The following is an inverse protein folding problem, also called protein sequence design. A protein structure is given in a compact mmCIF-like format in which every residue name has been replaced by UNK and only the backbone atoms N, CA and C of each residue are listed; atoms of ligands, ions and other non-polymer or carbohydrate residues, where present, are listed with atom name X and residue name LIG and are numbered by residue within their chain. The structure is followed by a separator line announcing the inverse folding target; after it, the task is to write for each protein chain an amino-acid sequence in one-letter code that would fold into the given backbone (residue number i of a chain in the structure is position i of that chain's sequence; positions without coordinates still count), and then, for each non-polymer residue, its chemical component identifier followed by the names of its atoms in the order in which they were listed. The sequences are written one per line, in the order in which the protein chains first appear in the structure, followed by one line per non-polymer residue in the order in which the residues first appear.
data_IF_125918756826
#
_entry.id   IF_125918756826
#
_cell.length_a   1.000
_cell.length_b   1.000
_cell.length_c   1.000
_cell.angle_alpha   90.00
_cell.angle_beta   90.00
_cell.angle_gamma   90.00
#
_symmetry.space_group_name_H-M   'P 1'
#
loop_
_entity.id
_entity.type
_entity.pdbx_description
1 polymer ?
#
# COMPACT_ATOMS: atom_id res chain seq x y z
N UNK A 1 6.51 -24.02 -3.80
CA UNK A 1 5.97 -22.75 -3.05
C UNK A 1 6.31 -22.70 -1.42
N UNK A 2 5.54 -24.03 -1.22
CA UNK A 2 5.55 -24.14 0.41
C UNK A 2 6.75 -24.28 0.88
N UNK A 3 7.89 -24.83 0.80
CA UNK A 3 9.04 -24.93 1.08
C UNK A 3 10.02 -23.22 1.19
N UNK A 4 9.41 -22.92 -0.14
CA UNK A 4 9.82 -21.58 -0.03
C UNK A 4 9.52 -20.84 1.63
N UNK A 5 8.36 -20.92 1.53
CA UNK A 5 7.39 -20.05 2.63
C UNK A 5 7.89 -20.52 3.77
N UNK A 6 8.05 -21.87 4.22
CA UNK A 6 8.31 -22.48 5.75
C UNK A 6 10.20 -21.69 5.58
N UNK A 7 10.77 -21.76 4.57
CA UNK A 7 12.43 -21.41 5.15
C UNK A 7 12.02 -19.91 5.69
N UNK A 8 11.79 -18.85 4.27
CA UNK A 8 11.33 -17.73 4.83
C UNK A 8 10.66 -17.36 6.50
N UNK A 9 9.78 -17.88 6.69
CA UNK A 9 8.50 -17.93 7.79
C UNK A 9 9.43 -18.40 8.96
N UNK A 10 10.83 -19.34 8.63
CA UNK A 10 11.74 -19.77 9.56
C UNK A 10 12.77 -18.76 10.04
N UNK A 11 12.96 -18.02 8.69
CA UNK A 11 14.08 -16.71 9.06
C UNK A 11 13.56 -15.69 9.84
N UNK A 12 12.26 -15.03 9.55
CA UNK A 12 11.68 -13.92 10.08
C UNK A 12 11.64 -14.36 11.64
N UNK A 13 11.60 -15.70 11.84
CA UNK A 13 11.70 -16.58 13.75
C UNK A 13 12.84 -16.68 13.84
N UNK A 14 13.80 -16.09 12.87
CA UNK A 14 15.63 -16.75 13.43
C UNK A 14 16.22 -14.96 13.50
N UNK A 15 15.44 -13.93 13.12
CA UNK A 15 16.01 -12.78 13.01
C UNK A 15 16.59 -11.89 14.71
N UNK A 16 15.58 -12.97 15.94
CA UNK A 16 16.77 -12.56 17.34
C UNK A 16 18.23 -12.41 17.07
N UNK A 17 18.68 -11.48 16.94
CA UNK A 17 19.89 -11.36 17.91
C UNK A 17 20.88 -11.22 17.53
N UNK A 18 21.66 -11.27 16.59
CA UNK A 18 23.15 -10.32 15.85
C UNK A 18 23.24 -9.16 16.20
N UNK A 19 23.20 -8.73 17.19
CA UNK A 19 23.72 -7.23 17.96
C UNK A 19 25.27 -7.92 18.60
N UNK A 20 25.70 -8.29 18.35
CA UNK A 20 27.29 -8.23 18.53
C UNK A 20 28.57 -8.38 17.35
N UNK A 21 28.29 -7.69 16.48
CA UNK A 21 29.67 -7.26 15.46
C UNK A 21 30.25 -6.16 15.92
N UNK A 22 31.02 -5.66 17.14
CA UNK A 22 32.31 -5.24 16.66
C UNK A 22 32.15 -3.77 17.18
N UNK A 23 32.00 -3.19 18.55
CA UNK A 23 32.74 -2.19 18.93
C UNK A 23 34.03 -1.94 18.71
N UNK A 24 34.44 -1.42 17.77
CA UNK A 24 36.14 -1.07 17.79
C UNK A 24 36.09 0.35 16.64
N UNK A 25 36.51 1.72 17.34
CA UNK A 25 36.29 2.91 16.43
C UNK A 25 34.86 3.43 16.16
N UNK A 26 34.55 3.92 17.16
CA UNK A 26 33.14 5.34 16.81
C UNK A 26 33.33 6.34 17.22
N UNK A 27 35.57 6.99 17.18
CA UNK A 27 35.29 7.61 17.99
C UNK A 27 36.20 8.94 16.34
N UNK A 28 36.39 8.60 15.28
CA UNK A 28 36.14 8.74 14.14
C UNK A 28 34.79 9.07 13.14
N UNK A 29 33.74 9.26 13.58
CA UNK A 29 32.39 9.02 12.72
C UNK A 29 31.95 10.81 12.53
N UNK A 30 32.01 11.43 11.90
CA UNK A 30 31.59 12.57 11.30
C UNK A 30 30.02 13.27 11.89
N UNK A 31 29.41 14.12 12.90
CA UNK A 31 28.45 13.96 12.82
C UNK A 31 27.75 15.13 11.84
N UNK A 32 28.64 15.63 11.21
CA UNK A 32 28.45 16.32 10.23
C UNK A 32 27.79 15.80 8.54
N UNK A 33 26.17 16.14 8.38
CA UNK A 33 25.95 14.89 7.54
C UNK A 33 26.51 14.67 6.00
N UNK A 34 27.09 15.87 5.43
CA UNK A 34 27.84 15.87 4.08
C UNK A 34 29.21 15.53 4.05
N UNK A 35 29.82 15.37 5.23
CA UNK A 35 31.17 14.40 5.56
C UNK A 35 30.93 12.91 5.63
N UNK A 36 29.78 12.35 6.44
CA UNK A 36 28.88 11.12 6.64
C UNK A 36 28.58 10.31 5.43
N UNK A 37 28.01 11.22 4.52
CA UNK A 37 27.71 10.71 3.17
C UNK A 37 29.13 10.63 2.14
N UNK A 38 30.03 11.57 2.49
CA UNK A 38 31.16 11.52 1.61
C UNK A 38 31.89 10.43 2.28
N UNK A 39 31.95 9.69 3.33
CA UNK A 39 32.80 8.39 3.99
C UNK A 39 31.89 7.36 3.61
N UNK A 40 30.25 7.04 3.52
CA UNK A 40 30.48 6.06 3.04
C UNK A 40 30.25 5.93 1.92
N UNK A 41 30.41 6.80 0.81
CA UNK A 41 30.71 6.93 -0.58
C UNK A 41 32.13 6.40 -1.30
N UNK A 42 33.27 6.86 -0.27
CA UNK A 42 34.44 6.63 -0.53
C UNK A 42 34.69 5.28 0.44
N UNK A 43 34.11 4.40 1.04
CA UNK A 43 34.72 3.43 1.76
C UNK A 43 34.93 2.56 0.96
N UNK A 44 36.02 1.51 1.00
CA UNK A 44 36.71 0.63 -0.03
C UNK A 44 36.15 -1.29 0.74
N UNK A 45 36.46 -0.97 1.98
CA UNK A 45 36.30 -1.87 2.65
C UNK A 45 34.53 -2.19 3.39
N UNK A 46 34.36 -3.36 2.84
CA UNK A 46 32.91 -4.18 3.29
C UNK A 46 32.70 -3.51 5.25
N UNK A 47 33.30 -3.92 5.86
CA UNK A 47 32.86 -3.88 7.47
C UNK A 47 33.22 -1.98 7.54
N UNK A 48 34.11 -1.16 7.20
CA UNK A 48 34.19 0.20 7.51
C UNK A 48 32.82 0.82 6.67
N UNK A 49 32.29 0.09 5.22
CA UNK A 49 31.09 0.88 4.60
C UNK A 49 29.83 0.70 5.72
N UNK A 50 29.87 -0.74 6.51
CA UNK A 50 28.54 -0.48 7.32
C UNK A 50 28.86 0.25 8.26
N UNK A 51 29.83 0.79 9.05
CA UNK A 51 29.56 1.76 10.15
C UNK A 51 29.31 2.82 9.88
N UNK A 52 30.09 3.44 8.56
CA UNK A 52 29.75 4.53 7.96
C UNK A 52 28.40 4.64 7.30
N UNK A 53 27.59 3.70 6.88
CA UNK A 53 26.29 3.88 6.48
C UNK A 53 25.39 4.02 7.92
N UNK A 54 25.31 3.24 9.02
CA UNK A 54 24.60 2.86 9.72
C UNK A 54 25.03 4.35 10.85
N UNK A 55 26.18 5.21 11.37
CA UNK A 55 26.17 6.53 11.39
C UNK A 55 25.56 7.62 10.30
N UNK A 56 25.57 7.29 9.06
CA UNK A 56 24.55 8.40 8.62
C UNK A 56 23.24 8.17 8.55
N UNK A 57 22.92 7.06 8.63
CA UNK A 57 21.37 6.90 8.93
C UNK A 57 21.13 7.73 10.36
N UNK A 58 21.65 7.44 11.75
CA UNK A 58 21.39 8.21 12.67
C UNK A 58 21.88 9.43 12.49
N UNK A 59 22.78 9.84 11.80
CA UNK A 59 22.69 11.69 11.44
C UNK A 59 21.13 12.17 10.99
N UNK A 60 21.29 11.26 9.71
CA UNK A 60 19.50 11.26 9.10
C UNK A 60 18.59 11.75 9.69
N UNK A 61 18.32 10.47 10.75
CA UNK A 61 17.07 10.07 11.70
C UNK A 61 16.77 11.48 12.41
N UNK A 62 18.02 11.88 13.13
CA UNK A 62 18.17 13.35 14.11
C UNK A 62 17.91 14.58 13.36
N UNK A 63 18.18 14.42 12.29
CA UNK A 63 17.63 16.12 11.35
C UNK A 63 15.99 16.69 11.51
N UNK A 64 16.38 17.23 11.53
CA UNK A 64 14.64 18.20 11.21
C UNK A 64 14.65 18.15 9.40
N UNK A 65 13.57 18.44 9.21
CA UNK A 65 13.16 18.35 7.73
C UNK A 65 14.05 19.40 6.80
N UNK A 66 14.28 21.09 7.41
CA UNK A 66 15.31 21.86 7.01
C UNK A 66 16.73 21.34 6.59
N UNK A 67 17.53 20.88 7.44
CA UNK A 67 18.70 20.13 7.51
C UNK A 67 18.55 19.33 6.65
N UNK A 68 17.69 18.01 6.52
CA UNK A 68 17.57 16.92 5.66
C UNK A 68 17.42 17.40 4.39
N UNK A 69 16.54 18.48 3.85
CA UNK A 69 16.63 19.13 2.53
C UNK A 69 17.98 20.19 2.34
N UNK A 70 18.09 20.58 3.01
CA UNK A 70 20.22 20.84 3.11
C UNK A 70 20.90 19.55 2.47
N UNK A 71 20.56 18.87 3.25
CA UNK A 71 21.76 17.56 3.08
C UNK A 71 21.46 16.54 1.41
N UNK A 72 19.86 17.05 0.58
CA UNK A 72 19.14 15.96 -0.23
C UNK A 72 19.47 17.06 -1.59
N UNK A 73 20.30 18.21 -1.49
CA UNK A 73 20.19 19.63 -2.37
C UNK A 73 21.94 19.19 -2.50
N UNK A 74 22.15 18.84 -1.04
CA UNK A 74 24.08 18.66 -1.60
C UNK A 74 24.11 17.44 -2.23
N UNK A 75 23.21 16.43 -2.14
CA UNK A 75 23.61 15.31 -2.62
C UNK A 75 23.21 14.93 -4.41
N UNK A 76 21.92 16.15 -4.20
CA UNK A 76 21.81 16.24 -6.05
C UNK A 76 23.33 16.77 -6.12
N UNK A 77 23.81 18.08 -6.11
CA UNK A 77 24.56 18.92 -6.63
C UNK A 77 26.02 17.78 -6.90
N UNK A 78 26.67 17.32 -5.81
CA UNK A 78 28.02 16.20 -5.69
C UNK A 78 27.50 15.13 -6.15
N UNK A 79 26.71 13.90 -6.30
CA UNK A 79 26.56 13.10 -6.43
C UNK A 79 25.40 12.72 -7.86
N UNK A 80 24.70 13.74 -8.26
CA UNK A 80 24.14 13.26 -9.36
C UNK A 80 24.93 12.92 -10.71
N UNK A 81 24.09 12.74 -11.60
CA UNK A 81 24.94 12.34 -12.93
C UNK A 81 25.19 13.68 -13.60
N UNK A 82 27.05 13.29 -13.76
CA UNK A 82 27.63 14.25 -14.86
C UNK A 82 27.29 13.90 -16.07
N UNK A 83 26.07 15.14 -16.80
CA UNK A 83 25.72 14.98 -17.97
C UNK A 83 26.27 14.83 -19.19
N UNK A 84 27.66 15.83 -18.89
CA UNK A 84 28.52 15.34 -19.75
C UNK A 84 29.37 14.38 -20.00
N UNK A 85 29.83 13.79 -19.13
CA UNK A 85 30.54 12.39 -18.82
C UNK A 85 29.50 11.48 -19.56
N UNK A 86 28.24 11.61 -19.46
CA UNK A 86 27.12 10.72 -19.98
C UNK A 86 26.84 10.69 -21.27
N UNK A 87 27.43 11.86 -21.94
CA UNK A 87 26.70 12.24 -23.01
C UNK A 87 27.78 11.51 -24.01
N UNK A 88 29.55 12.04 -23.67
CA UNK A 88 30.31 10.81 -24.24
C UNK A 88 30.27 9.71 -24.14
N UNK A 89 30.16 9.29 -23.40
CA UNK A 89 30.01 7.77 -23.33
C UNK A 89 28.81 7.57 -23.58
N UNK A 90 27.69 7.88 -24.03
CA UNK A 90 26.25 7.75 -25.48
C UNK A 90 26.96 8.14 -26.66
N UNK A 91 28.03 8.58 -27.03
CA UNK A 91 28.18 9.15 -28.63
C UNK A 91 28.91 7.84 -28.50
N UNK A 92 30.23 7.95 -27.55
CA UNK A 92 30.93 6.14 -27.78
C UNK A 92 29.99 5.09 -27.81
N UNK A 93 29.52 4.80 -27.12
CA UNK A 93 28.48 3.53 -26.93
C UNK A 93 27.75 3.45 -28.88
N UNK A 94 27.39 4.83 -29.27
CA UNK A 94 26.50 4.70 -30.36
C UNK A 94 27.71 4.69 -31.61
N UNK A 95 28.79 4.78 -31.44
CA UNK A 95 29.89 4.21 -32.37
C UNK A 95 30.49 3.05 -32.39
N UNK A 96 30.52 2.56 -31.03
CA UNK A 96 30.97 1.24 -31.24
C UNK A 96 30.51 0.75 -29.52
N UNK A 97 29.22 -0.35 -29.86
CA UNK A 97 28.26 -1.26 -29.04
C UNK A 97 29.00 -2.01 -28.67
N UNK A 98 30.14 -2.01 -27.50
CA UNK A 98 30.48 -3.25 -26.73
C UNK A 98 30.07 -3.40 -25.79
N UNK A 99 30.53 -4.66 -25.12
CA UNK A 99 30.36 -5.04 -23.70
C UNK A 99 30.85 -3.87 -22.78
N UNK A 100 32.48 -3.71 -22.99
CA UNK A 100 32.96 -2.25 -22.31
C UNK A 100 32.44 -1.13 -21.97
N UNK A 101 31.85 -0.86 -23.74
CA UNK A 101 30.94 0.20 -23.37
C UNK A 101 29.97 0.14 -23.31
N UNK A 102 28.76 -0.94 -23.00
CA UNK A 102 27.81 -0.88 -22.69
C UNK A 102 27.99 -0.71 -21.05
N UNK A 103 29.05 -1.01 -20.39
CA UNK A 103 29.66 -0.94 -18.96
C UNK A 103 29.61 0.32 -18.65
N UNK A 104 30.33 0.92 -19.58
CA UNK A 104 30.70 2.63 -18.93
C UNK A 104 29.79 3.76 -19.17
N UNK A 105 28.78 3.06 -20.34
CA UNK A 105 27.16 4.29 -20.49
C UNK A 105 26.44 3.72 -19.42
N UNK A 106 25.85 2.55 -18.80
CA UNK A 106 25.52 2.18 -17.40
C UNK A 106 26.18 2.70 -16.28
N UNK A 107 27.02 2.69 -15.78
CA UNK A 107 27.84 3.29 -15.05
C UNK A 107 27.75 5.17 -15.03
N UNK A 108 27.94 5.11 -16.08
CA UNK A 108 27.56 7.21 -16.40
C UNK A 108 26.49 7.61 -16.43
N UNK A 109 25.61 6.60 -16.47
CA UNK A 109 23.89 6.63 -15.93
C UNK A 109 23.61 6.72 -14.74
N UNK A 110 24.09 6.39 -13.84
CA UNK A 110 24.02 5.76 -12.91
C UNK A 110 24.03 7.10 -11.87
N UNK A 111 23.25 7.71 -11.00
CA UNK A 111 23.65 8.37 -9.99
C UNK A 111 24.46 7.90 -8.60
N UNK A 112 25.28 8.63 -8.29
CA UNK A 112 26.02 8.29 -6.89
C UNK A 112 25.16 8.31 -5.86
N UNK A 113 24.11 8.37 -5.07
CA UNK A 113 23.49 8.68 -4.76
C UNK A 113 22.51 7.08 -4.58
N UNK A 114 22.13 6.49 -5.50
CA UNK A 114 22.19 5.08 -5.84
C UNK A 114 22.50 4.09 -5.11
N UNK A 115 24.10 4.35 -5.26
CA UNK A 115 25.07 3.41 -4.64
C UNK A 115 24.99 3.63 -3.14
N UNK A 116 24.85 5.15 -2.74
CA UNK A 116 24.31 5.52 -1.20
C UNK A 116 23.56 4.37 -1.03
N UNK A 117 22.02 4.62 -1.18
CA UNK A 117 21.00 3.66 -0.84
C UNK A 117 21.00 2.35 -0.57
N UNK A 118 22.22 1.65 -1.74
CA UNK A 118 22.53 0.02 -1.74
C UNK A 118 23.26 0.01 0.31
N UNK A 119 24.28 0.94 0.28
CA UNK A 119 25.00 0.63 0.92
C UNK A 119 24.14 1.07 2.52
N UNK A 120 23.51 2.34 2.11
CA UNK A 120 22.45 2.03 3.57
C UNK A 120 21.62 0.89 4.13
N UNK A 121 21.23 0.23 2.71
CA UNK A 121 20.36 -0.83 2.82
C UNK A 121 20.85 -2.07 3.57
N UNK A 122 22.22 -2.26 3.53
CA UNK A 122 23.21 -2.99 3.92
C UNK A 122 23.27 -3.40 5.38
N UNK A 123 22.97 -2.07 5.95
CA UNK A 123 23.10 -2.41 7.70
C UNK A 123 21.70 -2.46 8.30
N UNK A 124 21.90 -2.64 9.49
CA UNK A 124 20.85 -3.76 10.36
C UNK A 124 20.03 -3.03 10.74
N UNK A 125 18.68 -3.36 9.74
CA UNK A 125 17.34 -2.89 9.43
C UNK A 125 17.00 -1.48 8.57
N UNK A 126 18.14 -1.30 7.83
CA UNK A 126 18.58 -0.62 6.84
C UNK A 126 16.88 -0.15 5.73
N UNK A 127 16.44 -1.52 5.32
CA UNK A 127 15.33 -1.19 4.90
C UNK A 127 14.24 -0.53 5.11
N UNK A 128 14.33 -1.20 6.16
CA UNK A 128 12.93 -0.35 7.81
C UNK A 128 12.95 1.22 7.61
N UNK A 129 14.38 1.53 8.02
CA UNK A 129 14.99 3.25 7.91
C UNK A 129 14.86 4.26 6.15
N UNK A 130 15.73 3.33 5.52
CA UNK A 130 15.24 3.72 4.38
C UNK A 130 13.95 4.16 3.84
N UNK A 131 12.66 3.00 4.33
CA UNK A 131 10.65 3.39 4.21
C UNK A 131 11.05 4.81 4.75
N UNK A 132 11.07 4.83 6.27
CA UNK A 132 11.11 6.35 6.76
C UNK A 132 11.53 7.28 6.27
N UNK A 133 13.47 7.50 5.84
CA UNK A 133 13.66 8.24 4.83
C UNK A 133 12.82 8.77 3.72
N UNK A 134 11.86 7.77 3.05
CA UNK A 134 11.11 8.07 1.48
C UNK A 134 9.63 8.73 2.23
N UNK A 135 9.50 8.21 3.54
CA UNK A 135 7.81 8.74 3.87
C UNK A 135 8.45 10.26 4.32
N UNK A 136 9.45 11.12 4.90
CA UNK A 136 9.84 12.01 5.09
C UNK A 136 10.62 12.81 3.83
N UNK A 137 10.73 11.87 2.28
CA UNK A 137 11.79 12.77 1.60
C UNK A 137 9.85 13.16 0.81
N UNK A 138 8.78 12.17 0.66
CA UNK A 138 7.66 12.58 0.00
C UNK A 138 6.79 13.79 0.45
N UNK A 139 7.16 14.06 2.18
CA UNK A 139 6.47 15.67 2.04
C UNK A 139 7.05 16.31 1.69
N UNK A 140 8.81 16.79 1.87
CA UNK A 140 9.66 17.52 1.59
C UNK A 140 9.53 18.06 0.09
N UNK A 141 8.93 17.17 -0.68
CA UNK A 141 8.73 16.88 -2.24
C UNK A 141 8.03 17.91 -2.61
N UNK A 142 7.00 18.41 -1.36
CA UNK A 142 6.03 19.17 -1.57
C UNK A 142 6.73 20.63 -2.08
N UNK A 143 7.41 21.53 -1.39
CA UNK A 143 7.94 22.38 -1.66
C UNK A 143 9.81 22.34 -2.29
N UNK A 144 9.87 21.13 -2.59
CA UNK A 144 11.39 20.53 -3.44
C UNK A 144 11.37 20.11 -4.41
N UNK A 145 10.58 19.85 -5.51
CA UNK A 145 10.05 19.29 -6.39
C UNK A 145 11.65 18.36 -7.45
N UNK A 146 12.66 18.97 -7.15
CA UNK A 146 13.61 18.40 -7.85
C UNK A 146 14.18 16.98 -7.04
N UNK A 147 13.62 16.74 -5.98
CA UNK A 147 13.85 15.56 -5.37
C UNK A 147 12.93 14.54 -5.73
N UNK A 148 12.41 14.67 -6.70
CA UNK A 148 11.45 14.00 -7.20
C UNK A 148 12.70 12.57 -7.65
N UNK A 149 13.64 13.07 -8.41
CA UNK A 149 14.83 12.23 -9.06
C UNK A 149 15.23 11.42 -7.99
N UNK A 150 15.24 11.78 -6.60
CA UNK A 150 15.74 11.06 -5.71
C UNK A 150 14.78 9.77 -5.54
N UNK A 151 13.29 9.87 -5.17
CA UNK A 151 12.26 9.29 -5.15
C UNK A 151 12.32 8.62 -6.04
N UNK A 152 11.97 8.61 -7.56
CA UNK A 152 12.04 7.88 -8.20
C UNK A 152 13.41 6.73 -8.61
N UNK A 153 14.75 6.72 -8.11
CA UNK A 153 15.53 6.11 -7.55
C UNK A 153 15.40 5.09 -7.38
N UNK A 154 15.03 5.88 -5.72
CA UNK A 154 14.80 4.81 -4.59
C UNK A 154 13.59 3.76 -4.26
N UNK A 155 12.48 4.70 -5.03
CA UNK A 155 11.40 3.85 -5.96
C UNK A 155 11.94 2.64 -6.77
N UNK A 156 12.51 2.70 -7.48
CA UNK A 156 13.58 1.72 -8.23
C UNK A 156 14.29 0.52 -7.64
N UNK A 157 15.18 1.04 -6.56
CA UNK A 157 15.53 0.18 -5.87
C UNK A 157 14.61 -0.50 -4.79
N UNK A 158 13.68 0.13 -4.07
CA UNK A 158 11.94 -0.65 -3.17
C UNK A 158 11.76 -1.42 -4.04
N UNK A 159 11.52 -1.16 -5.33
CA UNK A 159 10.58 -2.22 -5.85
C UNK A 159 11.70 -3.66 -6.34
N UNK A 160 13.21 -3.23 -6.36
CA UNK A 160 13.80 -4.67 -6.62
C UNK A 160 13.87 -5.21 -5.19
N UNK A 161 14.19 -4.97 -4.21
CA UNK A 161 13.97 -5.66 -2.88
C UNK A 161 12.69 -6.10 -2.21
N UNK A 162 11.79 -5.37 -2.75
CA UNK A 162 10.09 -5.95 -2.04
C UNK A 162 9.59 -7.11 -3.45
N UNK A 163 10.54 -7.74 -3.72
CA UNK A 163 9.94 -8.55 -4.97
C UNK A 163 8.55 -9.62 -4.07
N UNK A 164 7.22 -9.42 -5.00
CA UNK A 164 5.92 -10.04 -4.34
C UNK A 164 6.24 -11.59 -3.77
N UNK A 165 6.70 -12.20 -4.74
CA UNK A 165 7.57 -13.77 -4.65
C UNK A 165 7.83 -14.17 -3.19
N UNK A 166 8.17 -13.26 -2.73
CA UNK A 166 9.25 -13.30 -0.83
C UNK A 166 7.93 -13.11 0.01
N UNK A 167 7.11 -12.10 -0.16
CA UNK A 167 5.46 -11.86 0.31
C UNK A 167 5.46 -13.27 1.25
N UNK A 168 5.31 -13.30 2.42
CA UNK A 168 4.39 -14.05 3.30
C UNK A 168 3.53 -13.99 3.74
N UNK A 169 2.27 -14.60 4.17
CA UNK A 169 0.93 -14.30 4.13
C UNK A 169 1.42 -14.69 5.93
N UNK A 170 0.57 -14.28 6.81
CA UNK A 170 0.38 -14.74 8.14
C UNK A 170 -0.89 -14.51 8.54
N UNK A 171 -1.83 -14.99 9.21
CA UNK A 171 -3.27 -14.97 10.26
C UNK A 171 -2.30 -14.23 10.98
N UNK A 172 -3.38 -13.22 11.66
CA UNK A 172 -3.03 -12.00 12.79
C UNK A 172 -4.43 -12.77 13.74
N UNK A 173 -4.12 -13.03 15.04
CA UNK A 173 -4.72 -12.95 15.94
C UNK A 173 -4.77 -12.58 17.52
N UNK A 174 -5.14 -12.85 18.74
CA UNK A 174 -5.07 -12.23 19.60
C UNK A 174 -3.68 -12.96 20.52
N UNK A 175 -3.17 -13.79 19.59
CA UNK A 175 -1.82 -14.74 20.34
C UNK A 175 -0.71 -14.15 19.54
N UNK A 176 -0.80 -12.95 18.51
CA UNK A 176 0.38 -12.71 17.84
C UNK A 176 0.75 -11.44 19.01
N UNK A 177 2.14 -11.45 18.83
CA UNK A 177 2.86 -10.64 19.75
C UNK A 177 2.07 -9.17 19.49
N UNK A 178 2.21 -8.74 20.73
CA UNK A 178 2.20 -7.06 20.97
C UNK A 178 2.54 -6.37 19.72
N UNK A 179 3.83 -6.32 20.01
CA UNK A 179 4.53 -5.29 18.83
C UNK A 179 3.91 -5.24 17.68
N UNK A 180 3.56 -6.16 17.18
CA UNK A 180 3.02 -6.03 15.92
C UNK A 180 1.26 -6.13 15.99
N UNK A 181 0.69 -6.20 17.26
CA UNK A 181 -0.54 -5.16 17.32
C UNK A 181 -0.66 -4.41 17.52
N UNK A 182 0.23 -3.41 18.37
CA UNK A 182 0.43 -2.53 18.49
C UNK A 182 0.44 -1.84 16.72
N UNK A 183 1.08 -1.96 15.93
CA UNK A 183 1.34 -1.72 14.90
C UNK A 183 0.18 -1.55 13.84
N UNK A 184 -0.66 -2.90 13.68
CA UNK A 184 -1.75 -2.74 13.38
C UNK A 184 -2.59 -1.41 13.48
N UNK A 185 -2.91 -1.28 14.89
CA UNK A 185 -3.88 -0.48 15.71
C UNK A 185 -3.09 1.04 14.75
N UNK A 186 -2.16 1.23 14.96
CA UNK A 186 -1.19 2.39 14.25
C UNK A 186 -1.90 2.60 12.98
N UNK A 187 -1.60 1.60 11.81
CA UNK A 187 -1.94 1.27 10.74
C UNK A 187 -3.39 1.62 10.13
N UNK A 188 -4.38 1.08 11.07
CA UNK A 188 -5.53 1.17 10.33
C UNK A 188 -6.16 2.68 10.03
N UNK A 189 -6.41 2.46 8.57
CA UNK A 189 -6.76 3.74 7.88
C UNK A 189 -8.05 3.87 7.37
N UNK A 190 -8.88 2.25 7.44
CA UNK A 190 -10.01 2.48 6.80
C UNK A 190 -11.00 2.37 7.63
N UNK A 191 -11.27 1.95 9.24
CA UNK A 191 -12.04 2.53 10.80
C UNK A 191 -11.09 2.39 11.58
N UNK A 192 -10.63 3.21 12.24
CA UNK A 192 -10.15 3.93 13.22
C UNK A 192 -10.07 2.74 14.21
N UNK A 193 -9.11 2.48 14.88
CA UNK A 193 -9.05 1.18 16.02
C UNK A 193 -8.33 2.79 16.94
N UNK A 194 -9.68 3.17 17.96
CA UNK A 194 -9.45 3.69 19.14
C UNK A 194 -8.81 2.92 20.57
N UNK A 195 -8.72 1.51 20.40
CA UNK A 195 -8.63 1.04 21.77
C UNK A 195 -8.20 -0.62 21.45
N UNK A 196 -7.36 -1.22 22.62
CA UNK A 196 -7.41 -2.57 22.27
C UNK A 196 -8.70 -3.60 22.60
N UNK A 197 -9.63 -2.71 23.12
CA UNK A 197 -10.53 -3.55 23.60
C UNK A 197 -11.67 -3.85 21.54
N UNK A 198 -11.38 -2.85 21.17
CA UNK A 198 -11.75 -2.32 19.54
C UNK A 198 -10.59 -3.33 18.64
N UNK A 199 -9.57 -3.52 18.92
CA UNK A 199 -8.75 -4.33 18.24
C UNK A 199 -9.34 -5.62 18.43
N UNK A 200 -9.56 -6.07 20.08
CA UNK A 200 -9.66 -7.61 20.49
C UNK A 200 -11.51 -7.66 19.71
N UNK A 201 -11.84 -6.86 19.62
CA UNK A 201 -13.30 -7.26 19.12
C UNK A 201 -13.16 -7.96 17.48
N UNK A 202 -12.03 -7.23 17.00
CA UNK A 202 -12.08 -7.37 15.42
C UNK A 202 -10.99 -9.02 14.99
N UNK A 203 -10.17 -9.07 16.55
CA UNK A 203 -9.20 -10.47 15.97
C UNK A 203 -9.88 -11.56 16.80
N UNK A 204 -11.10 -11.19 18.04
CA UNK A 204 -10.79 -12.62 19.19
C UNK A 204 -11.96 -13.62 18.43
N UNK A 205 -13.10 -12.49 17.86
CA UNK A 205 -14.69 -13.73 17.39
C UNK A 205 -14.21 -14.56 16.36
N UNK A 206 -14.60 -15.93 16.62
CA UNK A 206 -14.63 -16.66 15.53
C UNK A 206 -14.59 -16.19 13.78
N UNK A 207 -15.64 -15.14 14.30
CA UNK A 207 -16.14 -15.00 12.64
C UNK A 207 -15.35 -13.67 12.52
N UNK A 208 -14.29 -13.60 12.76
CA UNK A 208 -13.40 -11.99 12.47
C UNK A 208 -12.25 -13.44 12.02
N UNK A 209 -11.35 -12.92 10.57
CA UNK A 209 -10.40 -13.08 10.73
C UNK A 209 -9.82 -11.89 9.67
N UNK A 210 -7.95 -11.86 10.50
CA UNK A 210 -7.29 -10.77 10.10
C UNK A 210 -6.16 -11.54 9.86
N UNK A 211 -5.51 -10.83 8.16
CA UNK A 211 -4.16 -11.26 7.81
C UNK A 211 -3.27 -10.54 7.50
N UNK A 212 -2.04 -10.62 7.30
CA UNK A 212 -0.94 -9.39 7.19
C UNK A 212 0.19 -10.14 6.36
N UNK A 213 0.55 -9.38 5.64
CA UNK A 213 1.44 -9.42 4.42
C UNK A 213 3.24 -8.87 5.08
N UNK A 214 4.07 -10.18 5.15
CA UNK A 214 4.92 -9.80 5.53
C UNK A 214 6.12 -9.97 4.60
N UNK A 215 7.20 -9.14 5.01
CA UNK A 215 8.34 -9.14 3.97
C UNK A 215 9.94 -9.59 5.00
N UNK A 216 10.68 -10.36 4.00
CA UNK A 216 11.92 -11.12 4.65
C UNK A 216 12.76 -9.64 5.84
N UNK A 217 12.62 -8.69 4.44
CA UNK A 217 13.51 -7.54 4.92
C UNK A 217 13.18 -6.67 5.56
N UNK A 218 11.44 -6.51 6.44
CA UNK A 218 10.59 -6.17 6.97
C UNK A 218 9.67 -6.91 7.69
N UNK A 219 10.65 -7.74 8.87
CA UNK A 219 9.90 -9.28 9.44
C UNK A 219 9.11 -8.79 10.05
N UNK A 220 8.92 -7.43 11.52
CA UNK A 220 8.09 -7.42 12.20
C UNK A 220 7.83 -6.39 11.67
N UNK A 221 7.43 -5.75 10.26
CA UNK A 221 6.63 -4.69 9.63
C UNK A 221 5.48 -5.64 9.07
N UNK A 222 4.04 -5.33 9.11
CA UNK A 222 3.24 -5.72 8.49
C UNK A 222 3.47 -4.91 7.13
N UNK A 223 3.15 -5.15 6.13
CA UNK A 223 3.37 -4.06 4.58
C UNK A 223 1.81 -3.93 4.60
N UNK A 224 0.91 -4.78 4.49
CA UNK A 224 -0.18 -4.68 4.32
C UNK A 224 -0.86 -5.60 5.31
N UNK A 225 -1.72 -5.36 5.88
CA UNK A 225 -2.99 -6.37 6.34
C UNK A 225 -4.78 -5.75 5.76
N UNK A 226 -5.73 -7.00 6.26
CA UNK A 226 -6.58 -7.78 5.64
C UNK A 226 -7.51 -8.03 6.58
N UNK A 227 -8.36 -6.99 6.80
CA UNK A 227 -9.81 -7.33 7.97
C UNK A 227 -10.60 -7.96 6.88
N UNK A 228 -10.89 -9.36 7.93
CA UNK A 228 -12.12 -10.35 7.20
C UNK A 228 -13.35 -10.53 7.91
N UNK A 229 -14.74 -9.98 7.64
CA UNK A 229 -15.83 -10.52 8.30
C UNK A 229 -16.59 -11.73 8.09
N UNK A 230 -16.44 -13.38 8.15
CA UNK A 230 -17.33 -14.32 8.32
C UNK A 230 -18.52 -13.69 8.62
N UNK A 231 -19.47 -13.91 7.07
CA UNK A 231 -21.12 -13.53 7.28
C UNK A 231 -21.61 -15.00 6.24
N UNK A 232 -23.21 -14.94 6.38
CA UNK A 232 -24.21 -15.37 5.45
C UNK A 232 -24.36 -14.56 4.24
N UNK A 233 -24.66 -13.41 4.24
CA UNK A 233 -25.12 -12.33 3.22
C UNK A 233 -24.03 -11.68 2.85
N UNK A 234 -24.01 -11.05 1.63
CA UNK A 234 -23.16 -10.15 1.53
C UNK A 234 -23.87 -8.43 2.43
N UNK A 235 -22.96 -8.09 3.06
CA UNK A 235 -23.19 -6.83 3.56
C UNK A 235 -23.34 -5.36 3.03
N UNK A 236 -24.47 -4.78 3.14
CA UNK A 236 -24.17 -3.40 2.50
C UNK A 236 -23.82 -2.15 3.36
N UNK A 237 -23.90 -2.69 4.41
CA UNK A 237 -23.61 -1.75 5.63
C UNK A 237 -22.89 -1.66 6.15
N UNK A 238 -21.69 -0.76 6.91
CA UNK A 238 -20.49 -1.05 7.65
C UNK A 238 -20.79 -1.61 9.49
N UNK A 239 -21.37 -0.42 9.22
CA UNK A 239 -21.99 -0.88 10.65
C UNK A 239 -22.11 -2.34 11.29
N UNK A 240 -23.08 -2.73 10.65
CA UNK A 240 -23.67 -4.01 10.31
C UNK A 240 -22.14 -5.14 10.98
N UNK A 241 -21.52 -4.68 10.04
CA UNK A 241 -19.77 -5.30 10.76
C UNK A 241 -19.35 -5.07 11.51
N UNK A 242 -19.12 -3.91 12.13
CA UNK A 242 -18.22 -3.17 13.14
C UNK A 242 -19.08 -3.33 14.67
N UNK A 243 -20.64 -3.86 14.52
CA UNK A 243 -21.46 -4.04 15.31
C UNK A 243 -20.54 -4.75 16.71
N UNK A 244 -20.51 -3.66 17.48
CA UNK A 244 -19.19 -4.72 19.15
C UNK A 244 -20.69 -5.25 19.81
N UNK A 245 -21.95 -5.68 19.92
CA UNK A 245 -22.64 -6.20 20.27
C UNK A 245 -23.64 -7.26 19.18
N UNK A 246 -22.84 -7.79 18.65
CA UNK A 246 -23.18 -8.99 17.68
C UNK A 246 -23.42 -10.01 18.24
N UNK A 247 -24.35 -11.37 18.29
CA UNK A 247 -23.75 -13.21 18.36
C UNK A 247 -22.94 -13.03 17.48
N UNK A 248 -21.56 -13.46 17.99
CA UNK A 248 -20.88 -13.64 17.10
C UNK A 248 -21.40 -15.80 16.52
N UNK A 249 -21.80 -15.59 14.97
CA UNK A 249 -22.15 -16.58 14.03
C UNK A 249 -20.79 -17.73 14.38
N UNK A 250 -20.99 -18.70 14.15
CA UNK A 250 -19.94 -19.94 14.69
C UNK A 250 -19.59 -19.91 13.06
N UNK A 251 -17.81 -19.36 13.14
CA UNK A 251 -17.71 -19.70 11.45
C UNK A 251 -17.59 -20.69 10.54
N UNK A 252 -18.49 -21.79 10.82
CA UNK A 252 -18.70 -23.16 9.94
C UNK A 252 -20.00 -22.68 9.43
N UNK A 253 -20.90 -21.93 9.66
CA UNK A 253 -21.98 -21.58 9.43
C UNK A 253 -21.70 -20.30 8.14
N UNK A 254 -20.53 -19.82 8.32
CA UNK A 254 -20.53 -19.00 6.95
C UNK A 254 -20.16 -19.17 5.78
N UNK A 255 -21.06 -18.49 4.86
CA UNK A 255 -20.86 -18.98 3.29
C UNK A 255 -19.92 -17.80 2.53
N UNK A 256 -19.90 -16.64 3.39
CA UNK A 256 -19.74 -15.36 2.95
C UNK A 256 -18.09 -14.35 3.68
N UNK A 257 -17.03 -14.74 2.51
CA UNK A 257 -16.33 -13.70 3.51
C UNK A 257 -15.98 -12.33 2.73
N UNK A 258 -16.08 -11.49 3.83
CA UNK A 258 -16.27 -10.32 3.90
C UNK A 258 -15.10 -9.40 3.97
N UNK A 259 -14.08 -9.00 3.14
CA UNK A 259 -13.11 -7.93 3.44
C UNK A 259 -13.46 -6.88 3.39
N UNK A 260 -13.60 -6.15 4.57
CA UNK A 260 -14.14 -4.57 4.77
C UNK A 260 -13.03 -3.72 5.58
N UNK A 261 -11.88 -4.24 5.55
CA UNK A 261 -10.46 -3.31 5.66
C UNK A 261 -9.61 -3.91 4.84
N UNK A 262 -8.77 -3.01 4.19
CA UNK A 262 -7.61 -3.58 3.25
C UNK A 262 -6.12 -2.09 3.88
N UNK A 263 -5.65 -2.33 4.55
CA UNK A 263 -4.63 -1.04 4.78
C UNK A 263 -2.82 -1.17 4.63
N UNK A 264 -2.46 -0.41 3.64
CA UNK A 264 -1.23 -0.36 3.40
C UNK A 264 0.00 0.33 4.73
N UNK A 265 0.22 -0.54 5.29
CA UNK A 265 1.05 -0.28 6.61
C UNK A 265 1.76 1.32 6.41
N UNK A 266 2.83 1.24 5.21
CA UNK A 266 4.37 1.75 4.89
C UNK A 266 3.61 2.89 4.17
N UNK A 267 3.63 4.30 4.23
CA UNK A 267 3.50 5.11 3.30
C UNK A 267 4.45 5.64 2.57
N UNK A 268 6.03 5.06 2.89
CA UNK A 268 6.95 5.28 2.34
C UNK A 268 6.96 4.11 1.19
N UNK A 269 6.08 2.70 1.28
CA UNK A 269 6.22 1.96 0.28
C UNK A 269 4.57 2.49 -1.09
N UNK A 270 4.42 3.50 -0.58
CA UNK A 270 3.57 4.23 -1.62
C UNK A 270 4.25 3.70 -3.22
N UNK A 271 3.43 3.42 -4.16
CA UNK A 271 3.37 3.60 -5.27
C UNK A 271 4.46 2.46 -5.77
N UNK A 272 4.68 1.32 -4.42
CA UNK A 272 5.64 -0.19 -4.64
C UNK A 272 4.26 -1.01 -5.19
N UNK A 273 4.39 -2.04 -5.87
CA UNK A 273 3.64 -3.08 -6.24
C UNK A 273 3.60 -4.24 -5.38
N UNK A 274 2.86 -4.56 -4.78
CA UNK A 274 3.16 -6.43 -4.04
C UNK A 274 2.85 -7.43 -4.83
N UNK A 275 2.63 -6.80 -5.96
CA UNK A 275 1.91 -8.09 -7.10
C UNK A 275 0.74 -8.35 -6.75
N UNK A 276 -0.07 -8.66 -8.01
CA UNK A 276 -1.45 -8.60 -7.87
C UNK A 276 -1.73 -9.88 -7.44
N UNK A 277 -3.26 -10.14 -6.98
CA UNK A 277 -3.66 -11.33 -6.21
C UNK A 277 -3.52 -11.70 -5.02
N UNK A 278 -3.11 -10.39 -4.07
CA UNK A 278 -3.06 -10.37 -2.92
C UNK A 278 -4.45 -10.82 -2.09
N UNK A 279 -5.56 -10.46 -2.73
CA UNK A 279 -6.69 -10.85 -1.88
C UNK A 279 -7.17 -12.39 -2.57
N UNK A 280 -6.68 -13.00 -3.72
CA UNK A 280 -6.68 -13.95 -4.23
C UNK A 280 -5.45 -15.09 -3.25
N UNK A 281 -4.98 -14.75 -2.70
CA UNK A 281 -4.27 -15.66 -1.26
C UNK A 281 -4.71 -15.38 -0.17
N UNK A 282 -5.57 -14.44 0.12
CA UNK A 282 -6.07 -14.79 1.48
C UNK A 282 -7.14 -15.25 1.21
N UNK A 283 -8.15 -15.33 -0.09
CA UNK A 283 -9.59 -15.55 -0.04
C UNK A 283 -9.19 -17.40 -0.02
N UNK A 284 -8.13 -17.64 -0.69
CA UNK A 284 -7.47 -19.26 -0.81
C UNK A 284 -7.11 -19.56 0.34
N UNK A 285 -6.83 -19.16 1.20
CA UNK A 285 -6.00 -19.61 2.57
C UNK A 285 -7.74 -19.91 2.95
N UNK A 286 -8.49 -18.85 3.14
CA UNK A 286 -9.86 -19.07 3.64
C UNK A 286 -10.41 -20.21 2.98
N UNK A 287 -10.71 -20.52 2.10
CA UNK A 287 -11.22 -21.66 1.34
C UNK A 287 -10.91 -22.48 1.91
N UNK A 288 -9.32 -22.46 1.81
CA UNK A 288 -8.58 -24.28 2.64
C UNK A 288 -9.25 -24.68 3.81
N UNK A 289 -9.42 -23.15 4.78
CA UNK A 289 -9.42 -23.58 6.06
C UNK A 289 -10.80 -23.93 6.14
N UNK A 290 -11.66 -23.31 5.29
CA UNK A 290 -13.25 -23.01 5.69
C UNK A 290 -14.19 -23.17 4.47
N UNK A 291 -14.46 -24.73 3.80
CA UNK A 291 -14.60 -24.99 2.48
C UNK A 291 -15.88 -24.48 2.03
N UNK A 292 -17.09 -24.07 3.56
CA UNK A 292 -18.21 -23.58 3.07
C UNK A 292 -18.22 -22.33 2.34
N UNK A 293 -16.99 -21.76 2.04
CA UNK A 293 -16.53 -20.13 2.05
C UNK A 293 -16.71 -20.24 0.42
N UNK A 294 -18.07 -19.60 0.20
CA UNK A 294 -18.57 -20.01 -1.69
C UNK A 294 -18.59 -18.62 -2.14
N UNK A 295 -18.27 -17.62 -1.34
CA UNK A 295 -19.04 -15.94 -1.69
C UNK A 295 -16.66 -15.23 -0.95
N UNK A 296 -16.72 -14.61 -1.82
CA UNK A 296 -15.68 -13.50 -1.51
C UNK A 296 -15.71 -12.32 -1.91
N UNK A 297 -16.20 -11.33 -1.27
CA UNK A 297 -16.48 -10.24 -1.94
C UNK A 297 -15.83 -9.03 -0.68
N UNK A 298 -15.63 -7.99 -1.08
CA UNK A 298 -15.39 -6.71 -0.17
C UNK A 298 -16.42 -5.84 0.26
N UNK A 299 -16.41 -4.62 0.96
CA UNK A 299 -17.17 -3.49 1.14
C UNK A 299 -16.42 -2.59 1.40
N UNK A 300 -15.98 -1.95 0.45
CA UNK A 300 -14.98 -0.82 0.39
C UNK A 300 -15.33 0.19 0.27
N UNK A 301 -14.86 1.83 0.87
CA UNK A 301 -14.93 2.89 0.60
C UNK A 301 -14.72 3.29 -0.88
N UNK A 302 -15.22 4.99 -1.47
CA UNK A 302 -15.17 5.14 -2.71
C UNK A 302 -14.72 6.66 -2.64
N UNK A 303 -13.37 6.71 -1.91
CA UNK A 303 -12.48 8.02 -1.79
C UNK A 303 -12.64 8.91 -2.92
N UNK A 304 -13.07 10.06 -2.89
CA UNK A 304 -12.60 11.24 -4.23
C UNK A 304 -14.12 11.25 -5.16
N UNK A 305 -15.05 10.32 -4.81
CA UNK A 305 -16.32 10.51 -5.39
C UNK A 305 -17.13 11.68 -5.12
N UNK A 306 -17.37 12.52 -4.27
CA UNK A 306 -17.75 13.54 -4.10
C UNK A 306 -16.96 14.50 -4.27
N UNK A 307 -15.88 14.95 -4.72
CA UNK A 307 -14.69 15.86 -5.11
C UNK A 307 -14.72 15.65 -6.54
N UNK A 308 -15.14 14.86 -7.05
CA UNK A 308 -15.66 14.17 -8.40
C UNK A 308 -16.83 15.07 -9.23
N UNK A 309 -18.01 14.66 -7.73
CA UNK A 309 -18.84 15.26 -8.51
C UNK A 309 -19.63 16.43 -7.95
N UNK A 310 -18.74 17.09 -7.16
CA UNK A 310 -18.80 18.25 -7.04
C UNK A 310 -18.30 19.37 -8.19
N UNK A 311 -17.85 18.90 -9.28
CA UNK A 311 -17.55 19.10 -10.60
C UNK A 311 -18.38 18.55 -11.54
N UNK A 312 -18.64 17.59 -11.56
CA UNK A 312 -19.37 16.99 -12.71
C UNK A 312 -21.09 17.00 -12.62
N UNK A 313 -21.56 17.53 -11.12
CA UNK A 313 -23.03 17.21 -10.62
C UNK A 313 -23.13 18.27 -9.87
N UNK A 314 -23.04 19.47 -9.60
CA UNK A 314 -22.97 20.47 -8.54
C UNK A 314 -23.61 20.25 -7.58
N UNK A 315 -24.94 20.58 -8.43
CA UNK A 315 -26.61 20.45 -7.56
C UNK A 315 -26.77 19.13 -6.64
N UNK A 316 -26.11 18.02 -7.00
CA UNK A 316 -26.24 16.82 -6.20
C UNK A 316 -25.76 16.91 -5.36
N UNK A 317 -23.88 17.28 -5.54
CA UNK A 317 -23.32 17.10 -4.28
C UNK A 317 -23.87 18.37 -3.17
N UNK A 318 -23.92 18.99 -3.49
CA UNK A 318 -24.44 20.55 -2.67
C UNK A 318 -25.29 19.24 -1.69
N UNK A 319 -26.42 18.86 -1.97
CA UNK A 319 -27.56 18.10 -1.03
C UNK A 319 -26.46 17.07 -0.56
N UNK A 320 -25.68 16.52 -0.20
CA UNK A 320 -24.60 15.81 0.42
C UNK A 320 -23.63 16.82 1.85
N UNK A 321 -24.48 18.21 1.66
CA UNK A 321 -23.45 19.50 2.25
C UNK A 321 -24.09 19.23 3.53
N UNK A 322 -23.79 19.02 4.63
CA UNK A 322 -24.45 19.06 6.53
C UNK A 322 -25.16 18.00 6.68
N UNK A 323 -24.84 16.83 5.70
CA UNK A 323 -25.66 15.91 6.29
C UNK A 323 -25.68 15.50 8.05
N UNK A 324 -27.08 15.00 8.27
CA UNK A 324 -27.37 14.80 9.97
C UNK A 324 -28.15 13.18 9.67
N UNK A 325 -28.44 12.88 10.93
CA UNK A 325 -29.40 11.90 11.25
C UNK A 325 -30.66 11.77 9.66
N UNK A 326 -31.45 13.07 10.19
CA UNK A 326 -32.70 13.19 9.72
C UNK A 326 -32.81 13.30 7.87
N UNK A 327 -31.25 13.56 7.36
CA UNK A 327 -31.07 13.43 5.79
C UNK A 327 -31.17 11.75 5.09
N UNK A 328 -30.93 10.60 6.21
CA UNK A 328 -30.69 10.05 5.81
C UNK A 328 -32.61 9.21 5.94
N UNK A 329 -32.79 9.76 6.65
CA UNK A 329 -34.54 9.16 7.13
C UNK A 329 -36.01 10.63 5.94
N UNK A 330 -35.02 11.26 5.47
CA UNK A 330 -36.53 12.15 4.84
C UNK A 330 -35.66 12.21 3.41
N UNK A 331 -34.82 12.78 2.82
CA UNK A 331 -34.02 13.30 1.75
C UNK A 331 -33.60 12.36 0.67
N UNK A 332 -32.64 10.79 1.48
CA UNK A 332 -31.85 10.13 1.19
C UNK A 332 -32.70 8.93 0.13
N UNK A 333 -33.75 8.82 0.28
CA UNK A 333 -34.43 7.80 -0.48
C UNK A 333 -34.95 8.95 -2.11
N UNK A 334 -34.90 10.06 -2.35
CA UNK A 334 -35.73 10.92 -3.29
C UNK A 334 -34.37 11.11 -4.04
N UNK A 335 -33.04 11.18 -3.57
CA UNK A 335 -31.28 11.43 -4.02
C UNK A 335 -31.35 9.98 -4.86
N UNK A 336 -31.69 8.99 -4.61
CA UNK A 336 -30.80 7.75 -4.53
C UNK A 336 -30.68 7.20 -5.94
N UNK A 337 -31.60 7.57 -6.45
CA UNK A 337 -31.57 7.14 -8.49
C UNK A 337 -30.25 8.25 -9.00
N UNK A 338 -30.39 9.18 -8.81
CA UNK A 338 -29.68 10.27 -9.67
C UNK A 338 -28.46 10.04 -8.85
N UNK A 339 -28.32 9.81 -7.10
CA UNK A 339 -26.97 9.87 -7.19
C UNK A 339 -26.40 8.28 -7.27
N UNK A 340 -26.74 7.16 -7.59
CA UNK A 340 -26.57 5.78 -7.84
C UNK A 340 -26.42 6.39 -9.25
N UNK A 341 -26.92 6.89 -10.20
CA UNK A 341 -26.27 7.00 -11.55
C UNK A 341 -24.83 7.92 -11.82
N UNK A 342 -24.96 8.78 -10.94
CA UNK A 342 -23.36 9.66 -10.89
C UNK A 342 -22.51 8.70 -10.05
N UNK A 343 -22.76 7.96 -9.34
CA UNK A 343 -21.89 6.74 -8.77
C UNK A 343 -21.22 6.40 -9.17
N UNK A 344 -22.02 5.60 -10.51
CA UNK A 344 -21.94 4.47 -11.62
C UNK A 344 -21.40 5.36 -12.84
N UNK A 345 -21.11 6.41 -13.05
CA UNK A 345 -20.76 7.21 -14.04
C UNK A 345 -19.46 7.54 -13.90
N UNK A 346 -18.90 7.57 -12.24
CA UNK A 346 -17.80 8.28 -11.67
C UNK A 346 -17.22 6.64 -12.03
N UNK A 347 -17.54 5.32 -11.37
CA UNK A 347 -17.09 3.87 -10.93
C UNK A 347 -16.31 3.66 -12.58
N UNK A 348 -17.71 3.66 -13.71
CA UNK A 348 -17.07 3.29 -14.89
C UNK A 348 -16.59 3.63 -15.83
N UNK A 349 -16.71 5.09 -15.94
CA UNK A 349 -16.24 5.84 -17.13
C UNK A 349 -14.91 6.82 -16.84
N UNK A 350 -13.84 6.51 -16.75
CA UNK A 350 -12.74 7.08 -16.91
C UNK A 350 -12.18 8.70 -17.64
N UNK A 351 -11.95 9.77 -16.33
CA UNK A 351 -11.31 10.96 -17.25
C UNK A 351 -10.20 11.28 -17.17
N UNK A 352 -9.45 10.14 -16.87
CA UNK A 352 -7.89 9.67 -16.51
C UNK A 352 -7.09 9.44 -17.65
N UNK A 353 -6.09 10.09 -17.85
CA UNK A 353 -4.87 10.38 -19.64
C UNK A 353 -4.83 8.63 -19.53
N UNK A 354 -4.48 7.55 -18.75
CA UNK A 354 -3.99 6.91 -18.81
C UNK A 354 -5.31 5.74 -18.98
N UNK A 355 -6.72 6.36 -18.76
CA UNK A 355 -7.64 4.99 -18.78
C UNK A 355 -7.96 4.65 -18.04
N UNK A 356 -7.76 4.31 -16.98
CA UNK A 356 -7.90 3.79 -15.31
C UNK A 356 -8.85 4.28 -14.67
N UNK A 357 -9.77 3.32 -14.20
CA UNK A 357 -10.47 3.92 -13.25
C UNK A 357 -10.35 5.08 -12.10
N UNK A 358 -10.97 6.33 -12.05
CA UNK A 358 -10.98 7.48 -11.31
C UNK A 358 -10.61 6.80 -9.79
N UNK A 359 -11.16 6.23 -9.45
CA UNK A 359 -11.50 5.91 -7.92
C UNK A 359 -10.34 4.73 -7.37
N UNK A 360 -9.03 5.47 -7.19
CA UNK A 360 -8.20 4.76 -6.76
C UNK A 360 -8.50 3.05 -5.60
N UNK A 361 -9.57 2.92 -5.22
CA UNK A 361 -9.79 1.81 -4.67
C UNK A 361 -10.29 0.64 -5.77
N UNK A 362 -10.97 0.82 -6.68
CA UNK A 362 -11.70 0.14 -7.70
C UNK A 362 -10.56 -0.30 -8.58
N UNK A 363 -9.40 1.01 -8.56
CA UNK A 363 -8.40 0.61 -9.70
C UNK A 363 -7.26 -0.73 -8.85
N UNK A 364 -7.24 -0.45 -7.37
CA UNK A 364 -6.77 -1.67 -6.62
C UNK A 364 -7.39 -3.01 -6.69
N UNK A 365 -9.19 -3.21 -6.96
CA UNK A 365 -10.09 -3.87 -6.24
C UNK A 365 -10.23 -4.49 -8.11
N UNK A 366 -9.94 -3.90 -9.07
CA UNK A 366 -10.38 -4.54 -10.41
C UNK A 366 -8.98 -4.74 -11.01
N UNK A 367 -7.40 -3.97 -10.23
CA UNK A 367 -6.54 -4.55 -10.90
C UNK A 367 -6.20 -5.85 -9.96
N UNK A 368 -6.69 -6.32 -8.96
CA UNK A 368 -6.42 -7.68 -8.31
C UNK A 368 -7.53 -8.65 -9.08
N UNK A 369 -8.33 -8.35 -10.13
CA UNK A 369 -9.05 -9.83 -11.14
C UNK A 369 -10.81 -9.47 -10.17
N UNK A 370 -11.34 -8.55 -9.46
CA UNK A 370 -12.40 -8.43 -9.02
C UNK A 370 -13.46 -8.36 -10.01
N UNK A 371 -14.34 -8.41 -9.61
CA UNK A 371 -15.72 -7.70 -10.60
C UNK A 371 -16.70 -6.40 -9.60
N UNK A 372 -17.03 -5.24 -10.15
CA UNK A 372 -18.10 -4.43 -9.87
C UNK A 372 -19.49 -5.31 -9.47
N UNK A 373 -19.88 -5.52 -7.65
CA UNK A 373 -20.92 -6.40 -7.70
C UNK A 373 -21.81 -5.75 -7.40
N UNK A 374 -21.43 -4.88 -6.32
CA UNK A 374 -23.18 -4.00 -5.83
C UNK A 374 -22.59 -2.47 -5.61
N UNK A 375 -23.38 -1.54 -5.46
CA UNK A 375 -23.37 -0.20 -5.13
C UNK A 375 -24.13 -0.24 -3.82
N UNK A 376 -23.74 0.19 -2.55
CA UNK A 376 -24.41 0.08 -1.10
C UNK A 376 -24.71 1.94 -0.76
N UNK A 377 -25.88 2.57 -1.49
CA UNK A 377 -26.22 3.99 -0.92
C UNK A 377 -26.48 4.21 0.42
N UNK A 378 -25.95 4.83 0.80
CA UNK A 378 -25.73 5.02 2.47
C UNK A 378 -25.19 3.78 3.49
N UNK A 379 -23.88 3.04 2.49
CA UNK A 379 -23.29 2.12 3.11
C UNK A 379 -22.64 2.59 4.40
N UNK A 380 -21.94 3.16 4.38
CA UNK A 380 -20.96 4.32 5.69
C UNK A 380 -21.96 5.49 5.98
N UNK A 381 -22.58 5.86 7.07
CA UNK A 381 -23.07 6.98 7.32
C UNK A 381 -21.97 8.18 8.18
N UNK A 382 -20.69 7.57 8.04
CA UNK A 382 -19.99 8.12 8.96
C UNK A 382 -19.74 9.68 8.35
N UNK A 383 -19.25 10.76 8.99
CA UNK A 383 -19.11 12.02 8.72
C UNK A 383 -17.88 11.67 7.54
N UNK A 384 -16.64 11.18 7.83
CA UNK A 384 -15.28 10.76 6.55
C UNK A 384 -15.97 9.94 5.36
N UNK A 385 -16.85 9.08 5.63
CA UNK A 385 -17.35 8.73 4.98
C UNK A 385 -18.49 9.48 3.36
N UNK A 386 -19.42 10.07 4.26
CA UNK A 386 -20.16 11.08 3.58
C UNK A 386 -19.45 12.30 2.77
N UNK A 387 -17.97 12.42 3.55
CA UNK A 387 -17.14 13.64 2.96
C UNK A 387 -16.97 13.09 1.72
N UNK A 388 -16.75 12.07 1.77
CA UNK A 388 -15.70 11.49 0.40
C UNK A 388 -16.37 10.49 -0.12
N UNK A 389 -17.51 10.76 -0.20
CA UNK A 389 -18.03 9.63 -1.44
C UNK A 389 -19.73 9.68 -0.82
N UNK A 390 -19.96 10.54 -0.10
CA UNK A 390 -21.88 10.61 0.27
C UNK A 390 -22.44 9.43 0.79
N UNK A 391 -21.66 8.73 1.40
CA UNK A 391 -21.88 7.76 2.18
C UNK A 391 -22.16 6.45 1.38
N UNK A 392 -21.92 6.30 0.07
CA UNK A 392 -21.98 5.18 -0.44
C UNK A 392 -20.29 4.29 -0.25
N UNK A 393 -20.75 2.71 0.00
CA UNK A 393 -20.11 1.82 -0.04
C UNK A 393 -20.48 1.21 -1.70
N UNK A 394 -19.51 0.03 -2.20
CA UNK A 394 -19.37 -1.05 -3.05
C UNK A 394 -19.10 -2.09 -2.77
N UNK A 395 -19.28 -3.31 -3.10
CA UNK A 395 -18.96 -4.71 -2.80
C UNK A 395 -17.94 -4.97 -4.21
N UNK A 396 -17.03 -5.27 -4.21
CA UNK A 396 -16.32 -5.75 -5.30
C UNK A 396 -16.21 -7.60 -4.96
N UNK A 397 -16.80 -8.35 -5.84
CA UNK A 397 -16.79 -9.90 -6.15
C UNK A 397 -15.25 -10.32 -6.62
N UNK A 398 -14.89 -11.15 -5.69
CA UNK A 398 -13.46 -12.57 -6.11
C UNK A 398 -14.18 -13.58 -6.39
N UNK A 399 -14.28 -13.65 -7.90
CA UNK A 399 -14.40 -14.90 -8.00
C UNK A 399 -12.68 -15.74 -8.42
N UNK A 400 -12.35 -16.57 -7.51
CA UNK A 400 -11.14 -17.07 -7.77
C UNK A 400 -11.19 -18.32 -8.77
N UNK A 401 -11.97 -18.50 -9.89
CA UNK A 401 -11.70 -19.48 -10.89
C UNK A 401 -11.98 -18.90 -11.92
N UNK A 402 -11.75 -17.50 -11.97
CA UNK A 402 -11.59 -16.34 -13.33
C UNK A 402 -11.14 -15.04 -12.92
N UNK A 403 -10.95 -14.81 -11.50
CA UNK A 403 -9.78 -13.98 -11.39
C UNK A 403 -8.80 -13.12 -12.33
N UNK A 404 -7.91 -14.48 -12.53
CA UNK A 404 -6.80 -14.56 -13.46
C UNK A 404 -7.08 -13.82 -14.47
N UNK A 405 -8.27 -14.23 -15.36
CA UNK A 405 -8.37 -13.61 -16.70
C UNK A 405 -9.32 -12.12 -16.53
N UNK A 406 -10.08 -11.85 -15.49
CA UNK A 406 -10.49 -10.82 -15.12
C UNK A 406 -9.60 -9.71 -15.12
N UNK A 407 -8.20 -9.63 -14.27
CA UNK A 407 -6.83 -8.88 -14.04
C UNK A 407 -6.32 -8.52 -15.68
N UNK A 408 -6.61 -10.21 -16.48
CA UNK A 408 -5.56 -9.99 -17.85
C UNK A 408 -6.67 -8.65 -18.52
N UNK A 409 -7.93 -9.14 -18.89
CA UNK A 409 -8.79 -8.27 -19.63
C UNK A 409 -8.66 -7.10 -18.98
N UNK A 410 -8.87 -6.84 -17.85
CA UNK A 410 -8.83 -5.49 -17.16
C UNK A 410 -7.27 -4.94 -17.19
N UNK A 411 -6.28 -5.03 -17.38
CA UNK A 411 -5.35 -4.86 -17.79
C UNK A 411 -4.95 -4.61 -19.04
N UNK A 412 -5.57 -4.89 -20.16
CA UNK A 412 -5.50 -4.83 -21.35
C UNK A 412 -6.43 -3.57 -21.74
N UNK A 413 -7.99 -3.89 -21.56
CA UNK A 413 -9.01 -3.22 -21.84
C UNK A 413 -9.32 -1.60 -21.03
N UNK A 414 -8.52 -2.25 -19.58
CA UNK A 414 -9.06 -0.96 -18.92
C UNK A 414 -10.78 -0.64 -18.37
N UNK A 415 -11.20 -1.59 -19.05
CA UNK A 415 -12.97 -1.89 -18.92
C UNK A 415 -13.42 -2.03 -17.40
N UNK A 416 -14.34 -1.69 -16.48
CA UNK A 416 -14.75 -2.07 -15.68
C UNK A 416 -15.62 -3.38 -15.69
N UNK A 417 -15.22 -4.63 -14.83
CA UNK A 417 -15.74 -5.46 -14.78
C UNK A 417 -16.95 -5.74 -14.08
N UNK A 418 -18.37 -5.47 -14.31
CA UNK A 418 -19.53 -5.89 -13.99
C UNK A 418 -20.25 -6.46 -14.26
N UNK A 419 -20.82 -7.18 -12.91
CA UNK A 419 -21.99 -8.21 -12.46
C UNK A 419 -23.31 -8.10 -12.69
N UNK A 420 -24.12 -9.18 -13.16
CA UNK A 420 -24.96 -9.03 -13.86
C UNK A 420 -25.91 -8.11 -13.30
N UNK A 421 -26.18 -8.05 -12.23
CA UNK A 421 -26.92 -7.14 -10.73
C UNK A 421 -26.79 -5.83 -11.48
N UNK A 422 -25.28 -5.64 -11.51
CA UNK A 422 -24.83 -3.50 -11.61
C UNK A 422 -25.08 -3.40 -13.29
N UNK A 423 -25.38 -3.85 -14.32
CA UNK A 423 -25.25 -4.03 -15.69
C UNK A 423 -27.14 -3.69 -15.87
N UNK A 424 -28.32 -4.57 -14.81
CA UNK A 424 -29.09 -4.09 -14.93
C UNK A 424 -29.52 -2.67 -14.35
N UNK A 425 -29.37 -2.73 -13.36
CA UNK A 425 -29.04 -0.89 -12.45
C UNK A 425 -29.34 -0.15 -13.43
N UNK A 426 -28.01 -0.36 -14.26
CA UNK A 426 -27.49 0.74 -15.31
C UNK A 426 -28.26 0.52 -16.25
N UNK A 427 -29.77 -0.09 -16.36
CA UNK A 427 -30.35 -0.42 -18.00
C UNK A 427 -31.69 0.67 -17.21
N UNK A 428 -32.05 0.48 -15.81
CA UNK A 428 -33.31 1.09 -14.97
C UNK A 428 -33.44 2.51 -14.64
N UNK A 429 -31.99 2.60 -14.23
CA UNK A 429 -31.71 4.01 -14.12
C UNK A 429 -31.91 4.71 -15.46
#
# INVERSE_FOLDING_TARGET
MRLLQDMLSNLMRGTMGLSAFGRKHVSDLSSEPQQAVKAVLSATGEVSSLVYAENLLNVIEALDDEQLAAVLTHLLDTHDINAQALAKAAKTYATAPTHGGLEIIANAAEPGWMELFRRLNATTNGTVRLVHFRERLRDLMRNHPDFQRIDSGLVRLLRNWFNPGFLVLEPIDWSTSANILEKIIAYEAVHEITSWENLRARLAPEDRRCFAFFHPAMPNEPLIFVEVALTTEIPQRIDNVLALNRDADAASAATTAVFYSISNCQSGLAGISFGNFLIKRVAGHLRQELPNLSRFVTLSPVPGLMKWMSAAHPDLATEFSGVDDSFWSENAERLQADFTRAALEYLTVSGRPDGLPNDPVARFHLGNGAFLEQLNYGGDRSPKAVAQAGGLMVNYLYDLDVVEKNHEEFNKTKAVPLSSGVKALMKSL
#
